data_IF_389270463699
#
_entry.id   IF_389270463699
#
_cell.length_a   1.000
_cell.length_b   1.000
_cell.length_c   1.000
_cell.angle_alpha   90.00
_cell.angle_beta   90.00
_cell.angle_gamma   90.00
#
_symmetry.space_group_name_H-M   'P 1'
#
loop_
_entity.id
_entity.type
_entity.pdbx_description
1 polymer ?
#
# COMPACT_ATOMS: atom_id res chain seq x y z
N UNK A 1 -24.94 -35.18 -22.79
CA UNK A 1 -23.10 -34.84 -22.12
C UNK A 1 -22.77 -33.96 -22.66
N UNK A 2 -23.37 -32.74 -22.98
CA UNK A 2 -22.63 -31.87 -21.61
C UNK A 2 -21.01 -31.11 -21.58
N UNK A 3 -21.07 -30.19 -21.99
CA UNK A 3 -19.60 -29.30 -21.98
C UNK A 3 -18.60 -29.49 -21.15
N UNK A 4 -17.67 -29.37 -22.33
CA UNK A 4 -16.18 -28.42 -21.62
C UNK A 4 -15.52 -27.29 -22.76
N UNK A 5 -16.32 -26.09 -22.81
CA UNK A 5 -15.71 -25.12 -23.61
C UNK A 5 -16.11 -24.13 -23.24
N UNK A 6 -15.92 -23.65 -21.64
CA UNK A 6 -16.41 -22.77 -20.82
C UNK A 6 -15.60 -23.12 -19.59
N UNK A 7 -14.01 -23.30 -19.40
CA UNK A 7 -13.32 -23.26 -18.09
C UNK A 7 -12.18 -21.46 -18.35
N UNK A 8 -12.73 -20.73 -18.92
CA UNK A 8 -11.85 -19.23 -19.27
C UNK A 8 -12.44 -18.96 -17.65
N UNK A 9 -11.19 -18.82 -16.93
CA UNK A 9 -11.20 -18.16 -15.92
C UNK A 9 -9.59 -17.86 -15.49
N UNK A 10 -8.66 -17.36 -16.02
CA UNK A 10 -7.56 -17.03 -15.59
C UNK A 10 -7.20 -16.68 -14.04
N UNK A 11 -7.36 -17.82 -12.85
CA UNK A 11 -7.11 -16.80 -11.57
C UNK A 11 -5.74 -15.71 -11.66
N UNK A 12 -6.58 -14.61 -12.08
CA UNK A 12 -5.44 -13.19 -11.06
C UNK A 12 -5.44 -13.71 -10.04
N UNK A 13 -4.84 -14.33 -9.49
CA UNK A 13 -4.65 -14.10 -7.79
C UNK A 13 -4.05 -12.47 -7.65
N UNK A 14 -4.75 -12.34 -7.24
CA UNK A 14 -4.01 -10.75 -6.23
C UNK A 14 -3.07 -11.01 -5.84
N UNK A 15 -2.04 -10.96 -6.17
CA UNK A 15 -0.24 -11.23 -5.21
C UNK A 15 -0.55 -9.88 -4.55
N UNK A 16 -0.55 -10.37 -3.04
CA UNK A 16 0.05 -10.05 -1.93
C UNK A 16 1.08 -9.21 -2.03
N UNK A 17 1.04 -8.22 -1.91
CA UNK A 17 1.60 -6.70 -2.30
C UNK A 17 1.80 -5.97 -0.79
N UNK A 18 2.66 -6.46 0.23
CA UNK A 18 2.80 -6.22 1.61
C UNK A 18 3.22 -4.75 1.52
N UNK A 19 3.85 -3.74 0.57
CA UNK A 19 4.49 -2.78 0.34
C UNK A 19 3.49 -1.74 -0.32
N UNK A 20 2.34 -2.31 -0.96
CA UNK A 20 1.84 -1.61 -1.76
C UNK A 20 -0.03 -1.47 -1.34
N UNK A 21 -0.36 -2.89 -1.21
CA UNK A 21 -1.56 -3.20 -0.21
C UNK A 21 -1.42 -3.89 0.54
N UNK A 22 -1.12 -3.74 2.23
CA UNK A 22 -1.67 -4.75 2.88
C UNK A 22 -2.38 -5.43 3.29
N UNK A 23 -2.84 -6.20 2.83
CA UNK A 23 -4.37 -7.01 3.12
C UNK A 23 -4.93 -7.36 4.30
N UNK A 24 -3.71 -6.93 5.28
CA UNK A 24 -4.39 -6.61 6.90
C UNK A 24 -5.17 -5.39 7.44
N UNK A 25 -5.31 -4.52 6.49
CA UNK A 25 -5.85 -2.90 6.56
C UNK A 25 -6.42 -2.57 5.95
N UNK A 26 -7.01 -3.29 4.39
CA UNK A 26 -7.93 -2.49 3.39
C UNK A 26 -9.07 -3.11 3.46
N UNK A 27 -9.94 -2.86 4.69
CA UNK A 27 -11.69 -3.37 5.18
C UNK A 27 -12.33 -1.96 4.31
N UNK A 28 -12.93 -2.80 3.25
CA UNK A 28 -13.83 -2.07 2.32
C UNK A 28 -13.01 -0.93 1.34
N UNK A 29 -11.81 -1.60 0.71
CA UNK A 29 -11.45 -0.91 -0.55
C UNK A 29 -10.46 0.30 -0.23
N UNK A 30 -10.44 0.80 1.51
CA UNK A 30 -9.80 2.22 1.83
C UNK A 30 -8.94 1.96 2.54
N UNK A 31 -7.32 2.53 1.94
CA UNK A 31 -6.32 1.83 2.80
C UNK A 31 -6.00 2.89 4.03
N UNK A 32 -5.54 2.44 5.04
CA UNK A 32 -5.37 3.06 6.25
C UNK A 32 -4.42 4.23 6.21
N UNK A 33 -3.64 4.61 5.36
CA UNK A 33 -3.07 5.18 4.92
C UNK A 33 -3.72 6.76 4.57
N UNK A 34 -4.80 6.77 3.84
CA UNK A 34 -5.99 7.19 3.11
C UNK A 34 -6.46 8.24 4.39
N UNK A 35 -7.47 7.70 5.16
CA UNK A 35 -8.04 7.68 6.48
C UNK A 35 -6.80 8.60 7.40
N UNK A 36 -5.57 7.86 7.78
CA UNK A 36 -4.88 9.13 8.32
C UNK A 36 -4.57 10.25 7.73
N UNK A 37 -4.03 10.32 6.51
CA UNK A 37 -3.93 11.89 5.26
C UNK A 37 -5.76 12.36 5.64
N UNK A 38 -6.62 12.23 5.85
CA UNK A 38 -7.82 12.67 5.58
C UNK A 38 -7.96 13.27 6.93
N UNK A 39 -6.88 12.60 8.01
CA UNK A 39 -7.64 13.05 9.62
C UNK A 39 -6.35 14.24 9.77
N UNK A 40 -5.30 14.57 9.21
CA UNK A 40 -3.88 14.63 9.62
C UNK A 40 -3.97 16.41 8.51
N UNK A 41 -3.49 17.74 9.37
CA UNK A 41 -2.96 18.69 8.28
C UNK A 41 -1.50 18.25 7.48
N UNK A 42 -1.78 18.64 6.33
CA UNK A 42 0.17 18.30 5.82
C UNK A 42 1.05 18.88 6.45
N UNK A 43 0.88 19.33 7.15
CA UNK A 43 2.11 18.81 8.03
C UNK A 43 2.62 17.84 9.14
N UNK A 44 1.40 17.45 9.45
CA UNK A 44 1.24 16.23 10.77
C UNK A 44 1.47 15.21 9.84
N UNK A 45 0.97 14.70 8.35
CA UNK A 45 1.16 13.84 7.18
C UNK A 45 2.56 13.54 7.25
N UNK A 46 3.09 14.73 6.89
CA UNK A 46 4.78 14.39 6.36
C UNK A 46 5.77 14.60 7.64
N UNK A 47 5.23 14.75 8.71
CA UNK A 47 6.08 14.51 9.55
C UNK A 47 5.87 12.95 10.17
N UNK A 48 4.50 11.94 10.04
CA UNK A 48 4.03 10.95 9.89
C UNK A 48 4.95 10.16 9.22
N UNK A 49 4.55 10.39 7.81
CA UNK A 49 5.92 9.74 7.12
C UNK A 49 7.35 10.23 7.35
N UNK A 50 7.51 11.14 7.32
CA UNK A 50 9.13 11.53 8.23
C UNK A 50 9.66 10.12 9.01
N UNK A 51 8.66 9.62 10.28
CA UNK A 51 9.03 8.77 11.26
C UNK A 51 8.49 7.72 10.71
N UNK A 52 8.29 7.29 9.58
CA UNK A 52 7.98 5.79 9.00
C UNK A 52 8.86 5.58 8.57
N UNK A 53 9.84 6.67 7.68
CA UNK A 53 10.87 6.25 6.93
C UNK A 53 12.10 5.87 7.93
N UNK A 54 11.85 6.87 8.95
CA UNK A 54 13.15 6.87 9.88
C UNK A 54 13.29 5.48 10.75
N UNK A 55 11.59 5.05 10.93
CA UNK A 55 11.66 3.61 11.46
C UNK A 55 12.10 2.69 10.26
N UNK A 56 11.91 2.27 9.43
CA UNK A 56 11.78 1.21 8.28
C UNK A 56 13.67 1.17 7.57
N UNK A 57 14.05 2.38 7.95
CA UNK A 57 15.35 2.75 7.40
C UNK A 57 16.23 2.19 8.47
N UNK A 58 15.93 2.07 9.88
CA UNK A 58 16.73 1.94 11.13
C UNK A 58 16.34 0.20 10.92
N UNK A 59 15.16 -0.31 11.18
CA UNK A 59 14.97 -1.53 11.23
C UNK A 59 15.27 -2.51 9.86
N UNK A 60 15.97 -2.25 8.72
CA UNK A 60 15.94 -2.67 7.66
C UNK A 60 17.48 -3.36 8.01
N UNK A 61 18.34 -2.97 9.00
CA UNK A 61 19.69 -3.75 9.32
C UNK A 61 19.54 -4.64 10.73
N UNK A 62 18.25 -4.67 11.20
CA UNK A 62 17.81 -5.69 12.03
C UNK A 62 16.74 -6.84 11.86
N UNK A 63 16.44 -6.27 10.61
CA UNK A 63 14.93 -7.51 10.59
C UNK A 63 14.14 -7.39 9.05
N UNK A 64 13.79 -6.63 9.05
CA UNK A 64 13.11 -6.21 7.41
C UNK A 64 14.10 -6.33 6.24
N UNK A 65 14.83 -6.20 6.12
CA UNK A 65 16.03 -5.61 4.88
C UNK A 65 15.44 -4.94 4.01
N UNK A 66 15.54 -5.57 2.72
CA UNK A 66 14.70 -4.78 1.30
C UNK A 66 13.80 -4.49 1.63
N UNK A 67 12.69 -5.32 2.20
CA UNK A 67 11.53 -4.71 2.43
C UNK A 67 10.92 -3.47 2.94
N UNK A 68 11.79 -3.32 4.23
CA UNK A 68 11.78 -2.03 5.11
C UNK A 68 11.89 -0.76 4.20
N UNK A 69 13.46 -1.56 3.28
CA UNK A 69 13.47 -0.14 2.62
C UNK A 69 12.71 0.17 1.65
N UNK A 70 12.09 -0.77 1.00
CA UNK A 70 10.93 0.00 0.03
C UNK A 70 9.64 0.88 0.45
N UNK A 71 9.76 0.31 2.26
CA UNK A 71 8.29 0.98 3.06
C UNK A 71 9.00 2.09 2.58
N UNK A 72 10.17 2.33 3.41
CA UNK A 72 10.57 3.95 3.54
C UNK A 72 10.53 4.44 2.50
N UNK A 73 11.16 3.87 0.91
CA UNK A 73 10.65 5.07 -0.07
C UNK A 73 9.52 5.44 -0.57
N UNK A 74 8.20 4.18 -0.33
CA UNK A 74 6.92 3.92 -0.36
C UNK A 74 6.51 5.86 0.68
N UNK A 75 7.05 5.63 1.92
CA UNK A 75 6.73 6.99 2.96
C UNK A 75 7.33 8.03 2.46
N UNK A 76 8.35 7.83 1.54
CA UNK A 76 9.15 9.33 1.43
C UNK A 76 8.34 10.07 0.21
N UNK A 77 7.86 9.11 -1.03
CA UNK A 77 6.58 9.55 -2.13
C UNK A 77 5.43 10.04 -1.27
N UNK A 78 5.09 9.22 0.03
CA UNK A 78 4.23 10.11 0.19
C UNK A 78 4.23 11.45 1.00
N UNK A 79 5.42 11.35 1.57
CA UNK A 79 5.24 12.88 2.00
C UNK A 79 6.27 14.10 0.98
N UNK A 80 6.75 13.64 -0.12
CA UNK A 80 6.86 14.52 -1.85
C UNK A 80 5.69 15.29 -2.19
N UNK A 81 4.55 14.26 -1.94
CA UNK A 81 3.26 14.26 -2.92
C UNK A 81 3.26 13.62 -4.33
N UNK A 82 4.28 12.52 -4.57
CA UNK A 82 4.67 12.08 -5.87
C UNK A 82 3.62 10.78 -5.66
N UNK A 83 3.56 10.15 -4.37
CA UNK A 83 3.08 8.80 -4.47
C UNK A 83 1.29 8.74 -5.34
N UNK A 84 2.06 8.20 -6.52
CA UNK A 84 0.36 8.42 -7.48
C UNK A 84 -0.35 7.58 -6.60
N UNK A 85 -1.79 7.95 -6.35
CA UNK A 85 -2.91 6.96 -6.03
C UNK A 85 -3.78 6.28 -6.79
N UNK A 86 -3.54 5.61 -6.83
CA UNK A 86 -4.95 4.53 -7.28
C UNK A 86 -6.15 4.37 -6.62
N UNK A 87 -7.19 5.72 -7.08
CA UNK A 87 -8.40 5.55 -6.39
C UNK A 87 -8.68 4.28 -6.95
N UNK A 88 -8.99 3.77 -6.06
CA UNK A 88 -10.15 2.56 -6.46
C UNK A 88 -11.32 2.73 -6.94
N UNK A 89 -11.32 2.87 -8.53
CA UNK A 89 -12.34 3.15 -9.36
C UNK A 89 -13.44 2.73 -8.71
N UNK A 90 -15.04 3.55 -8.38
CA UNK A 90 -16.24 2.49 -8.36
C UNK A 90 -16.49 2.17 -10.09
N UNK A 91 -16.08 0.95 -9.76
CA UNK A 91 -17.22 0.63 -11.11
C UNK A 91 -18.33 -0.26 -11.03
N UNK A 92 -19.32 0.29 -11.18
CA UNK A 92 -20.75 -0.02 -11.63
C UNK A 92 -20.84 -1.03 -12.00
#
# INVERSE_FOLDING_TARGET
MLLNTIDQAVEQGQQDDPVNHPVHYATGGIETIDIIRAKLTTDEFVGFCKGNVLKYVTRASLKGGEEDLRKAAKYLEFAVGNGHFHPVTEET
#
